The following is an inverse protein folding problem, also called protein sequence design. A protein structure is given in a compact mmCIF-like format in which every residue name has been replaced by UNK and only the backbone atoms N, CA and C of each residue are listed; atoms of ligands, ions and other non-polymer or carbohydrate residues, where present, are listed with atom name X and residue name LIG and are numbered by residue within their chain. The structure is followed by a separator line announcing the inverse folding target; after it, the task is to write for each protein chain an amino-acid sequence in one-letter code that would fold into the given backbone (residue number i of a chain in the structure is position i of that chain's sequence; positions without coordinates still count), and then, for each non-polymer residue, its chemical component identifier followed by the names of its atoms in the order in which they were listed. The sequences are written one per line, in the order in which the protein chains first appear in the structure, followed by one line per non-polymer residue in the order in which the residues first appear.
data_IF_270916567821
#
_entry.id   IF_270916567821
#
_cell.length_a   1.000
_cell.length_b   1.000
_cell.length_c   1.000
_cell.angle_alpha   90.00
_cell.angle_beta   90.00
_cell.angle_gamma   90.00
#
_symmetry.space_group_name_H-M   'P 1'
#
loop_
_entity.id
_entity.type
_entity.pdbx_description
1 polymer ?
#
# COMPACT_ATOMS: atom_id res chain seq x y z
N UNK A 1 38.56 -0.76 12.19
CA UNK A 1 38.93 -1.91 11.35
C UNK A 1 37.59 -2.90 11.01
N UNK A 2 36.39 -2.66 11.64
CA UNK A 2 35.31 -3.17 11.11
C UNK A 2 34.71 -3.60 9.59
N UNK A 3 34.75 -2.26 9.98
CA UNK A 3 33.84 -1.43 8.60
C UNK A 3 34.36 -1.81 7.58
N UNK A 4 36.24 -1.80 6.98
CA UNK A 4 36.76 -2.22 6.23
C UNK A 4 36.93 -3.73 5.88
N UNK A 5 36.87 -4.59 6.65
CA UNK A 5 36.14 -5.83 6.49
C UNK A 5 34.91 -5.94 6.18
N UNK A 6 34.02 -5.53 6.31
CA UNK A 6 32.89 -5.55 5.63
C UNK A 6 32.49 -5.07 4.26
N UNK A 7 33.47 -3.40 3.88
CA UNK A 7 33.75 -3.46 2.73
C UNK A 7 34.50 -4.11 2.20
N UNK A 8 35.48 -4.59 2.10
CA UNK A 8 36.10 -6.27 1.66
C UNK A 8 35.22 -7.26 1.20
N UNK A 9 34.35 -7.69 2.23
CA UNK A 9 33.39 -8.78 2.05
C UNK A 9 32.08 -8.57 1.03
N UNK A 10 31.87 -6.85 1.03
CA UNK A 10 30.91 -6.40 0.04
C UNK A 10 31.73 -6.34 -1.30
N UNK A 11 32.56 -6.06 -1.36
CA UNK A 11 32.94 -6.23 -2.90
C UNK A 11 33.89 -7.20 -3.54
N UNK A 12 33.56 -8.29 -2.04
CA UNK A 12 34.59 -9.92 -2.86
C UNK A 12 32.75 -10.59 -3.12
N UNK A 13 31.56 -10.30 -2.58
CA UNK A 13 30.59 -11.00 -2.62
C UNK A 13 30.83 -12.13 -1.45
N UNK A 14 31.50 -11.83 -0.38
CA UNK A 14 31.60 -13.12 0.64
C UNK A 14 30.34 -12.41 2.04
N UNK A 15 29.91 -11.40 1.60
CA UNK A 15 29.07 -10.92 2.82
C UNK A 15 27.94 -12.14 2.83
N UNK A 16 27.49 -12.34 4.14
CA UNK A 16 26.23 -13.09 4.40
C UNK A 16 24.93 -12.15 4.99
N UNK A 17 23.82 -12.10 3.89
CA UNK A 17 22.93 -11.84 4.21
C UNK A 17 21.63 -12.21 5.11
N UNK A 18 21.15 -12.23 6.35
CA UNK A 18 19.91 -12.15 6.94
C UNK A 18 18.63 -11.30 6.37
N UNK A 19 17.54 -12.13 5.93
CA UNK A 19 16.43 -10.94 6.07
C UNK A 19 14.98 -11.08 6.91
N UNK A 20 14.82 -10.47 7.82
CA UNK A 20 13.85 -10.84 8.79
C UNK A 20 12.72 -10.77 8.27
N UNK A 21 11.77 -11.79 8.26
CA UNK A 21 10.03 -11.13 8.04
C UNK A 21 10.05 -11.34 6.17
N UNK A 22 9.13 -12.45 5.93
CA UNK A 22 9.03 -13.17 4.33
C UNK A 22 8.16 -12.40 3.63
N UNK A 23 7.75 -11.08 3.89
CA UNK A 23 6.64 -10.22 3.37
C UNK A 23 6.69 -10.09 1.82
N UNK A 24 5.78 -9.19 1.59
CA UNK A 24 6.15 -8.39 0.27
C UNK A 24 7.06 -7.64 0.13
N UNK A 25 8.15 -7.05 1.29
CA UNK A 25 9.51 -6.22 1.35
C UNK A 25 10.16 -7.36 1.50
N UNK A 26 10.62 -8.26 2.02
CA UNK A 26 11.48 -8.94 2.54
C UNK A 26 11.88 -10.09 1.57
N UNK A 27 11.12 -10.71 1.13
CA UNK A 27 11.50 -11.78 0.36
C UNK A 27 11.57 -11.25 -1.09
N UNK A 28 11.33 -10.63 -1.77
CA UNK A 28 11.88 -9.56 -2.76
C UNK A 28 13.45 -9.36 -2.67
N UNK A 29 13.38 -8.85 -1.54
CA UNK A 29 14.67 -7.99 -1.45
C UNK A 29 15.64 -8.86 -0.82
N UNK A 30 15.50 -10.52 -0.25
CA UNK A 30 15.89 -11.74 -0.44
C UNK A 30 16.94 -12.35 -1.31
N UNK A 31 15.92 -12.12 -2.22
CA UNK A 31 16.11 -12.83 -3.76
C UNK A 31 16.88 -12.07 -4.53
N UNK A 32 16.39 -10.45 -4.61
CA UNK A 32 17.75 -9.76 -5.16
C UNK A 32 18.94 -9.81 -4.27
N UNK A 33 19.50 -9.91 -3.60
CA UNK A 33 20.63 -10.33 -2.74
C UNK A 33 20.88 -11.73 -2.99
N UNK A 34 20.30 -12.80 -3.17
CA UNK A 34 20.66 -14.25 -3.59
C UNK A 34 21.68 -14.08 -4.95
N UNK A 35 20.59 -13.43 -6.05
CA UNK A 35 20.78 -13.21 -7.32
C UNK A 35 21.91 -12.29 -7.24
N UNK A 36 21.97 -11.15 -6.34
CA UNK A 36 23.60 -10.69 -7.00
C UNK A 36 24.52 -11.38 -6.44
N UNK A 37 24.92 -12.87 -5.76
CA UNK A 37 25.88 -13.60 -5.45
C UNK A 37 26.14 -13.72 -4.01
N UNK A 38 25.48 -13.31 -2.86
CA UNK A 38 25.52 -13.00 -1.70
C UNK A 38 24.46 -14.65 -1.10
N UNK A 39 25.47 -15.22 0.13
CA UNK A 39 24.86 -16.26 0.78
C UNK A 39 23.79 -15.56 1.80
N UNK A 40 22.36 -15.52 1.35
CA UNK A 40 21.09 -15.39 1.77
C UNK A 40 20.52 -16.06 2.48
N UNK A 41 19.99 -15.38 3.68
CA UNK A 41 19.40 -16.83 4.41
C UNK A 41 17.72 -15.74 5.06
N UNK A 42 16.95 -15.83 4.49
CA UNK A 42 15.16 -15.62 5.00
C UNK A 42 15.02 -16.08 6.01
N UNK A 43 14.47 -15.55 7.44
CA UNK A 43 13.98 -15.67 8.39
C UNK A 43 12.69 -15.23 8.52
N UNK A 44 11.66 -16.15 8.59
CA UNK A 44 9.80 -15.92 9.12
C UNK A 44 9.80 -16.60 10.48
N UNK A 45 8.97 -16.17 11.14
CA UNK A 45 7.95 -16.93 12.66
C UNK A 45 7.11 -17.88 11.87
N UNK A 46 6.58 -17.80 10.44
CA UNK A 46 5.51 -18.43 10.41
C UNK A 46 6.46 -20.29 9.27
N UNK A 47 6.06 -20.89 10.39
CA UNK A 47 6.40 -22.38 9.75
C UNK A 47 5.72 -22.80 8.32
N UNK A 48 4.18 -22.44 8.15
CA UNK A 48 3.67 -22.82 6.65
C UNK A 48 4.72 -21.81 5.68
N UNK A 49 4.80 -20.55 5.72
CA UNK A 49 5.06 -20.07 4.82
C UNK A 49 6.63 -20.55 4.60
N UNK A 50 7.72 -20.34 5.76
CA UNK A 50 8.66 -21.10 5.21
C UNK A 50 8.41 -22.52 4.95
N UNK A 51 7.66 -23.78 5.04
CA UNK A 51 7.46 -24.71 4.54
C UNK A 51 7.40 -24.53 2.73
N UNK A 52 6.70 -23.76 2.64
CA UNK A 52 5.98 -23.21 1.33
C UNK A 52 7.00 -22.55 0.56
N UNK A 53 7.83 -21.72 1.24
CA UNK A 53 9.27 -21.59 0.15
C UNK A 53 10.13 -22.21 0.09
N UNK A 54 10.41 -23.27 1.02
CA UNK A 54 11.11 -24.23 0.44
C UNK A 54 10.71 -25.20 -0.14
N UNK A 55 9.72 -25.51 -0.72
CA UNK A 55 8.58 -26.56 -1.89
C UNK A 55 9.23 -25.46 -3.25
N UNK A 56 9.83 -24.30 -3.32
CA UNK A 56 9.61 -23.46 -4.60
C UNK A 56 8.70 -22.83 -4.45
N UNK A 57 7.00 -22.62 -3.75
CA UNK A 57 6.10 -22.40 -3.73
C UNK A 57 6.03 -20.89 -3.38
N UNK A 58 5.73 -19.53 -4.04
CA UNK A 58 5.76 -18.39 -4.07
C UNK A 58 4.57 -17.91 -3.66
N UNK A 59 3.88 -17.27 -2.57
CA UNK A 59 3.32 -16.72 -2.41
C UNK A 59 3.05 -15.27 -2.30
N UNK A 60 4.10 -14.36 -2.95
CA UNK A 60 4.29 -13.25 -3.44
C UNK A 60 4.10 -13.09 -4.93
N UNK A 61 3.01 -12.33 -5.69
CA UNK A 61 3.06 -12.02 -7.10
C UNK A 61 4.34 -11.38 -7.60
N UNK A 62 4.88 -10.38 -7.03
CA UNK A 62 5.85 -9.95 -7.76
C UNK A 62 7.28 -10.91 -8.02
N UNK A 63 7.19 -12.11 -7.59
CA UNK A 63 7.81 -13.39 -7.25
C UNK A 63 7.47 -14.49 -8.01
N UNK A 64 8.32 -14.90 -9.16
CA UNK A 64 7.64 -16.24 -9.84
C UNK A 64 8.01 -17.77 -8.91
N UNK A 65 7.14 -18.34 -9.05
CA UNK A 65 7.65 -20.07 -8.54
C UNK A 65 9.34 -20.56 -9.11
N UNK A 66 9.34 -19.71 -10.22
CA UNK A 66 10.78 -20.72 -10.95
C UNK A 66 11.66 -19.72 -10.88
N UNK A 67 11.57 -18.58 -10.52
CA UNK A 67 12.79 -17.79 -9.73
C UNK A 67 13.20 -17.74 -8.25
N UNK A 68 11.84 -18.14 -7.56
CA UNK A 68 12.19 -18.71 -6.04
C UNK A 68 12.59 -20.53 -6.21
N UNK A 69 12.88 -21.49 -6.97
CA UNK A 69 13.17 -22.65 -7.16
C UNK A 69 14.58 -22.53 -7.57
N UNK A 70 15.09 -21.52 -8.75
CA UNK A 70 16.36 -21.53 -8.82
C UNK A 70 17.03 -20.82 -7.60
N UNK A 71 16.94 -19.78 -6.93
CA UNK A 71 17.34 -18.95 -6.08
C UNK A 71 17.93 -19.98 -4.67
N UNK A 72 16.76 -20.95 -4.46
CA UNK A 72 16.74 -21.78 -3.52
C UNK A 72 17.68 -23.09 -3.63
N UNK A 73 18.11 -22.74 -5.23
CA UNK A 73 19.23 -23.99 -5.00
C UNK A 73 20.59 -23.12 -5.12
N UNK A 74 20.78 -22.68 -5.20
CA UNK A 74 21.90 -21.45 -5.40
C UNK A 74 22.56 -20.89 -3.91
N UNK A 75 22.15 -19.35 -3.77
CA UNK A 75 22.73 -18.53 -2.59
C UNK A 75 21.67 -18.38 -1.59
N UNK A 76 20.46 -18.94 -1.89
CA UNK A 76 19.08 -18.31 -0.69
C UNK A 76 18.56 -19.62 -0.08
N UNK A 77 18.18 -19.61 1.17
CA UNK A 77 17.91 -20.56 2.11
C UNK A 77 16.75 -19.90 2.99
N UNK A 78 15.89 -20.63 3.51
CA UNK A 78 14.54 -20.14 4.11
C UNK A 78 14.29 -20.90 6.01
N UNK A 79 14.41 -19.99 6.57
CA UNK A 79 13.96 -20.98 8.04
C UNK A 79 13.70 -20.22 9.06
N UNK A 80 13.03 -20.65 10.05
CA UNK A 80 12.51 -20.56 10.96
C UNK A 80 13.40 -20.92 12.59
N UNK A 81 14.46 -20.88 12.22
CA UNK A 81 16.10 -20.75 12.82
C UNK A 81 16.79 -19.61 13.25
N UNK A 82 16.04 -18.86 14.16
CA UNK A 82 16.73 -17.15 14.45
C UNK A 82 18.20 -17.18 15.03
N UNK A 83 18.46 -18.89 15.95
CA UNK A 83 20.04 -18.57 15.89
C UNK A 83 20.81 -18.66 14.68
N UNK A 84 21.20 -18.80 13.68
CA UNK A 84 21.49 -18.74 12.43
C UNK A 84 21.86 -17.40 12.26
N UNK A 85 21.28 -16.19 12.66
CA UNK A 85 21.65 -14.78 12.67
C UNK A 85 22.81 -14.76 13.12
N UNK A 86 23.58 -15.91 13.92
CA UNK A 86 25.02 -15.28 14.77
C UNK A 86 25.50 -15.29 13.23
N UNK A 87 25.61 -15.95 12.49
CA UNK A 87 26.44 -16.10 11.01
C UNK A 87 26.35 -15.26 10.30
N UNK A 88 25.39 -14.04 10.21
CA UNK A 88 24.85 -13.05 9.20
C UNK A 88 25.90 -12.37 9.31
N UNK A 89 26.31 -11.19 8.62
CA UNK A 89 27.02 -10.13 8.30
C UNK A 89 26.35 -8.84 8.55
N UNK A 90 25.02 -9.14 7.49
CA UNK A 90 24.29 -8.07 7.36
C UNK A 90 22.70 -8.30 7.96
N UNK A 91 21.84 -7.84 8.51
CA UNK A 91 20.89 -8.17 8.93
C UNK A 91 19.61 -7.44 8.62
N UNK A 92 18.71 -7.41 7.11
CA UNK A 92 17.57 -6.54 6.92
C UNK A 92 16.58 -6.99 7.87
N UNK A 93 15.39 -6.01 8.58
CA UNK A 93 14.21 -6.20 8.80
C UNK A 93 12.99 -5.99 8.72
N UNK A 94 12.82 -6.59 7.89
CA UNK A 94 11.51 -6.18 7.35
C UNK A 94 9.70 -7.03 7.61
N UNK A 95 9.79 -6.84 8.75
CA UNK A 95 8.30 -7.32 9.54
C UNK A 95 7.28 -6.47 9.41
N UNK A 96 6.10 -6.95 9.62
CA UNK A 96 4.89 -5.82 9.36
C UNK A 96 4.70 -4.84 10.38
N UNK A 97 4.11 -3.95 10.37
CA UNK A 97 4.43 -2.36 11.79
C UNK A 97 3.08 -2.20 11.80
N UNK A 98 1.71 -2.89 11.71
CA UNK A 98 0.69 -2.64 11.73
C UNK A 98 0.05 -1.96 13.06
N UNK A 99 -1.33 -0.89 12.75
CA UNK A 99 -1.29 -0.26 13.44
C UNK A 99 -2.81 -0.98 14.52
N UNK A 100 -2.47 -0.45 15.85
CA UNK A 100 -3.93 -1.48 16.79
C UNK A 100 -5.19 -0.70 16.32
N UNK A 101 -6.28 -1.31 16.74
CA UNK A 101 -7.38 -0.37 16.71
C UNK A 101 -7.68 0.62 17.11
N UNK A 102 -6.64 1.40 17.79
CA UNK A 102 -6.60 2.62 18.54
C UNK A 102 -6.19 3.09 17.44
N UNK A 103 -5.56 3.05 16.39
CA UNK A 103 -4.73 3.57 14.86
C UNK A 103 -3.17 4.32 15.74
N UNK A 104 -2.54 3.66 16.66
CA UNK A 104 -0.96 3.62 17.32
C UNK A 104 -0.56 2.59 16.95
N UNK A 105 1.37 3.18 16.17
CA UNK A 105 1.67 1.79 15.92
C UNK A 105 1.40 1.07 16.83
N UNK A 106 2.21 -0.64 16.10
CA UNK A 106 2.07 -1.64 16.90
C UNK A 106 3.70 -1.73 16.86
N UNK A 107 4.59 -1.62 17.87
CA UNK A 107 5.98 -1.93 17.52
C UNK A 107 6.44 -3.19 17.92
N UNK A 108 5.86 -3.98 18.37
CA UNK A 108 5.54 -5.19 18.99
C UNK A 108 6.47 -6.76 17.96
N UNK A 109 6.53 -6.25 16.74
CA UNK A 109 6.99 -7.03 15.61
C UNK A 109 8.25 -6.29 15.17
N UNK A 110 8.73 -5.22 15.64
CA UNK A 110 10.18 -4.26 15.10
C UNK A 110 10.72 -5.13 16.62
N UNK A 111 10.12 -5.15 17.54
CA UNK A 111 10.71 -5.26 19.13
C UNK A 111 10.85 -6.71 19.47
N UNK A 112 10.24 -7.12 18.41
CA UNK A 112 10.57 -8.97 18.76
C UNK A 112 11.63 -9.72 17.81
N UNK A 113 11.91 -8.86 16.63
CA UNK A 113 12.82 -8.97 15.58
C UNK A 113 14.51 -8.51 16.44
N UNK A 114 14.38 -7.00 16.83
CA UNK A 114 15.28 -6.63 17.61
C UNK A 114 15.85 -7.35 18.93
N UNK A 115 14.94 -8.00 19.43
CA UNK A 115 15.07 -9.38 20.40
C UNK A 115 15.57 -10.41 19.97
N UNK A 116 15.40 -10.98 18.95
CA UNK A 116 16.35 -11.96 18.09
C UNK A 116 17.15 -11.93 18.21
N UNK A 117 18.03 -10.03 17.27
CA UNK A 117 18.92 -10.10 16.79
C UNK A 117 20.10 -10.04 18.25
N UNK A 118 19.43 -9.38 19.30
CA UNK A 118 20.31 -9.08 20.51
C UNK A 118 20.55 -10.59 21.15
N UNK A 119 19.78 -11.36 20.75
CA UNK A 119 19.85 -12.64 21.29
C UNK A 119 21.24 -13.89 20.36
N UNK A 120 21.62 -13.07 19.46
CA UNK A 120 21.96 -13.50 18.13
C UNK A 120 23.68 -12.24 17.86
N UNK A 121 23.94 -11.28 18.79
CA UNK A 121 24.50 -10.25 17.92
C UNK A 121 25.77 -10.75 18.38
N UNK A 122 26.63 -10.21 17.10
CA UNK A 122 28.32 -10.38 17.47
C UNK A 122 28.62 -9.07 16.63
N UNK A 123 29.34 -8.48 17.29
CA UNK A 123 30.40 -7.11 16.52
C UNK A 123 30.62 -7.29 15.04
N UNK A 124 31.20 -6.71 14.41
CA UNK A 124 31.21 -6.02 13.10
C UNK A 124 29.29 -6.64 12.03
N UNK A 125 28.71 -6.50 12.82
CA UNK A 125 27.45 -6.74 12.08
C UNK A 125 26.90 -5.15 11.61
N UNK A 126 26.23 -5.22 10.71
CA UNK A 126 25.45 -3.99 9.76
C UNK A 126 23.68 -4.61 9.73
N UNK A 127 22.79 -3.88 10.57
CA UNK A 127 21.42 -3.74 10.49
C UNK A 127 20.93 -2.65 9.90
N UNK A 128 19.96 -3.23 8.97
CA UNK A 128 18.89 -2.15 8.72
C UNK A 128 17.81 -2.58 8.95
N UNK A 129 16.95 -1.41 9.26
CA UNK A 129 15.46 -1.32 9.46
C UNK A 129 15.18 -0.82 8.26
N UNK A 130 13.82 -1.68 7.60
CA UNK A 130 13.28 -1.39 6.38
C UNK A 130 11.63 -1.18 6.36
N UNK A 131 11.29 -1.41 7.56
CA UNK A 131 9.41 -1.65 7.93
C UNK A 131 9.84 -0.04 7.89
N UNK A 132 8.53 0.51 7.28
CA UNK A 132 7.77 1.56 7.21
C UNK A 132 7.43 1.74 9.11
N UNK A 133 8.40 2.91 9.71
CA UNK A 133 7.63 3.41 10.92
C UNK A 133 8.09 4.49 10.79
N UNK A 134 7.96 5.25 12.15
CA UNK A 134 7.94 6.81 12.73
C UNK A 134 9.41 7.03 12.84
N UNK A 135 9.98 8.42 12.60
CA UNK A 135 10.90 9.32 12.46
C UNK A 135 11.47 9.00 14.39
N UNK A 136 12.39 8.26 14.68
CA UNK A 136 13.30 8.03 15.85
C UNK A 136 13.58 6.07 16.04
N UNK A 137 12.45 5.75 15.24
CA UNK A 137 12.39 4.43 15.71
C UNK A 137 13.85 3.61 15.57
N UNK A 138 14.69 3.44 14.55
CA UNK A 138 15.51 3.18 14.68
C UNK A 138 16.79 3.38 15.63
N UNK A 139 17.00 4.77 16.17
CA UNK A 139 17.77 4.61 17.30
C UNK A 139 16.75 4.41 18.40
N UNK A 140 15.84 4.61 18.91
CA UNK A 140 14.74 4.45 20.07
C UNK A 140 14.64 2.73 20.20
N UNK A 141 14.31 2.57 19.40
CA UNK A 141 14.23 0.53 19.73
C UNK A 141 15.28 -0.35 18.98
N UNK A 142 16.50 0.20 18.45
CA UNK A 142 17.29 -0.61 17.86
C UNK A 142 18.94 -0.06 18.86
N UNK A 143 19.27 1.06 18.07
CA UNK A 143 20.31 1.74 18.72
C UNK A 143 20.54 1.82 20.31
N UNK A 144 19.29 2.25 21.09
CA UNK A 144 19.32 2.22 22.20
C UNK A 144 19.64 0.92 22.71
N UNK A 145 18.76 -0.28 22.57
CA UNK A 145 18.96 -1.84 23.01
C UNK A 145 20.21 -2.24 22.88
N UNK A 146 21.30 -1.89 22.03
CA UNK A 146 22.26 -2.43 21.83
C UNK A 146 23.19 -1.93 22.64
N UNK A 147 23.25 -0.27 22.68
CA UNK A 147 23.95 0.67 23.52
C UNK A 147 23.92 0.36 25.30
N UNK A 148 22.88 -0.33 25.69
CA UNK A 148 22.37 -1.27 26.59
C UNK A 148 23.68 -2.30 27.34
N UNK A 149 23.73 -2.62 26.16
CA UNK A 149 24.37 -4.50 25.82
C UNK A 149 25.71 -3.39 25.69
N UNK A 150 26.31 -2.47 26.04
CA UNK A 150 27.71 -1.74 25.92
C UNK A 150 28.25 -1.59 24.37
N UNK A 151 27.59 -2.19 23.55
CA UNK A 151 27.69 -1.81 22.02
C UNK A 151 27.83 -0.24 21.52
N UNK A 152 29.04 0.21 20.75
CA UNK A 152 29.38 1.39 20.17
C UNK A 152 28.85 1.32 18.74
N UNK A 153 27.85 1.65 18.46
CA UNK A 153 27.14 2.06 16.81
C UNK A 153 28.31 2.54 15.90
N UNK A 154 28.58 2.28 14.58
CA UNK A 154 29.87 3.09 13.97
C UNK A 154 30.99 2.29 14.32
N UNK A 155 31.33 1.50 15.40
CA UNK A 155 32.13 0.81 15.86
C UNK A 155 32.39 -0.71 15.82
N UNK A 156 31.52 -0.95 17.08
CA UNK A 156 30.92 -2.58 17.16
C UNK A 156 29.68 -3.23 16.23
N UNK A 157 28.85 -2.30 15.74
CA UNK A 157 27.95 -2.70 14.90
C UNK A 157 27.48 -1.93 14.29
N UNK A 158 26.96 -1.73 12.48
CA UNK A 158 26.45 -0.43 11.67
C UNK A 158 25.26 -0.61 11.83
N UNK A 159 24.15 0.40 11.74
CA UNK A 159 22.79 0.81 12.29
C UNK A 159 22.48 1.63 10.91
N UNK A 160 21.44 1.34 9.96
CA UNK A 160 20.85 2.16 8.96
C UNK A 160 19.53 2.17 9.47
N UNK A 161 18.33 2.62 8.49
CA UNK A 161 17.12 3.13 7.99
C UNK A 161 17.04 3.02 6.25
N UNK A 162 16.53 2.07 5.49
CA UNK A 162 16.22 2.36 4.34
C UNK A 162 15.07 1.66 4.08
N UNK A 163 14.05 2.69 4.02
CA UNK A 163 12.60 2.39 3.59
C UNK A 163 12.53 1.97 2.47
N UNK A 164 11.61 0.97 2.03
CA UNK A 164 10.59 0.32 0.79
C UNK A 164 10.29 1.10 0.17
N UNK A 165 9.63 1.32 -0.98
CA UNK A 165 9.46 2.35 -2.01
C UNK A 165 8.45 1.17 -3.14
N UNK A 166 8.39 0.03 -3.17
CA UNK A 166 7.83 -0.81 -4.11
C UNK A 166 6.42 -0.07 -4.40
N UNK A 167 6.05 -0.33 -5.56
CA UNK A 167 4.60 0.18 -5.66
C UNK A 167 4.05 -1.71 -6.32
N UNK A 168 2.91 -1.96 -5.20
CA UNK A 168 2.87 -3.48 -5.84
C UNK A 168 2.15 -3.18 -7.01
N UNK A 169 2.36 -4.64 -7.92
CA UNK A 169 1.87 -4.09 -9.62
C UNK A 169 2.03 -3.20 -10.58
N UNK A 170 3.00 -2.69 -10.19
CA UNK A 170 3.45 -1.43 -11.05
C UNK A 170 4.39 -2.46 -12.48
N UNK A 171 3.77 -2.38 -13.42
CA UNK A 171 4.85 -2.62 -14.29
C UNK A 171 6.15 -1.96 -14.82
N UNK A 172 6.36 -1.02 -14.63
CA UNK A 172 7.53 -0.32 -14.46
C UNK A 172 8.67 -0.10 -13.94
N UNK A 173 7.96 0.08 -12.38
CA UNK A 173 8.94 0.29 -10.87
C UNK A 173 8.92 -1.02 -10.35
N UNK A 174 9.88 -1.89 -10.00
CA UNK A 174 9.92 -2.83 -9.27
C UNK A 174 10.82 -2.47 -8.17
N UNK A 175 11.49 -3.32 -7.30
CA UNK A 175 12.07 -3.54 -6.00
C UNK A 175 13.70 -3.06 -6.51
N UNK A 176 14.48 -3.31 -7.97
CA UNK A 176 15.68 -2.88 -8.30
C UNK A 176 15.94 -1.65 -8.75
N UNK A 177 14.78 -1.00 -9.55
CA UNK A 177 14.94 -0.03 -10.30
C UNK A 177 14.53 1.47 -10.01
N UNK A 178 13.40 1.17 -8.79
CA UNK A 178 13.14 1.88 -8.03
C UNK A 178 13.47 2.39 -6.79
N UNK A 179 14.47 3.55 -7.16
CA UNK A 179 15.23 4.83 -6.37
C UNK A 179 15.22 4.39 -4.91
N UNK A 180 16.35 4.39 -4.14
CA UNK A 180 15.48 3.68 -2.41
C UNK A 180 16.61 4.66 -1.89
N UNK A 181 16.49 5.18 -0.62
CA UNK A 181 16.62 5.85 0.33
C UNK A 181 17.48 5.30 1.37
N UNK A 182 18.48 5.64 1.76
CA UNK A 182 19.38 4.83 2.77
C UNK A 182 19.72 6.27 4.01
N UNK A 183 19.83 5.74 5.43
CA UNK A 183 20.13 6.71 6.31
C UNK A 183 20.85 6.20 7.58
N UNK A 184 22.07 6.37 7.60
CA UNK A 184 23.07 5.57 8.75
C UNK A 184 22.74 6.36 10.42
N UNK A 185 23.20 5.84 11.37
CA UNK A 185 23.07 6.43 12.19
C UNK A 185 24.73 7.41 12.50
N UNK A 186 25.64 7.01 11.59
CA UNK A 186 26.69 7.55 11.48
C UNK A 186 27.17 7.80 9.92
N UNK A 187 28.19 8.70 9.65
CA UNK A 187 28.58 8.36 8.11
C UNK A 187 29.26 7.12 7.86
N UNK A 188 30.43 6.45 8.58
CA UNK A 188 30.45 4.95 8.60
C UNK A 188 29.18 4.18 8.41
N UNK A 189 28.00 4.39 8.93
CA UNK A 189 27.09 3.38 8.85
C UNK A 189 26.28 3.83 7.09
N UNK A 190 26.02 4.70 7.04
CA UNK A 190 25.45 5.41 5.62
C UNK A 190 26.01 5.13 4.42
N UNK A 191 27.38 4.69 4.45
CA UNK A 191 28.12 4.21 3.25
C UNK A 191 28.78 3.09 3.41
N UNK A 192 28.52 2.30 4.56
CA UNK A 192 28.46 0.63 4.51
C UNK A 192 27.49 0.33 3.83
N UNK A 193 26.38 0.66 4.57
CA UNK A 193 24.56 0.08 4.22
C UNK A 193 24.62 0.77 2.62
N UNK A 194 25.11 2.03 2.20
CA UNK A 194 24.85 2.57 0.65
C UNK A 194 25.53 1.34 -0.27
N UNK A 195 26.81 1.17 0.31
CA UNK A 195 27.36 0.01 -0.76
C UNK A 195 27.30 -1.26 -0.51
N UNK A 196 26.42 -1.51 0.11
CA UNK A 196 25.76 -3.19 0.46
C UNK A 196 24.43 -3.31 -0.58
N UNK A 197 23.80 -1.89 -0.36
CA UNK A 197 22.23 -1.93 -1.20
C UNK A 197 22.88 -1.42 -2.57
N UNK A 198 23.63 -0.89 -3.02
CA UNK A 198 24.08 -0.48 -3.96
C UNK A 198 24.26 -2.02 -5.07
N UNK A 199 24.85 -3.07 -4.65
CA UNK A 199 24.88 -4.11 -5.44
C UNK A 199 23.49 -4.83 -5.82
N UNK A 200 22.28 -4.11 -5.52
CA UNK A 200 21.12 -4.99 -5.66
C UNK A 200 20.38 -4.08 -6.10
N UNK A 201 20.05 -2.90 -5.77
CA UNK A 201 19.96 -1.18 -6.18
C UNK A 201 20.53 -0.11 -6.34
N UNK A 202 20.67 -0.84 -8.12
CA UNK A 202 22.16 0.52 -8.73
C UNK A 202 21.70 2.67 -7.60
N UNK A 203 20.40 2.71 -7.59
CA UNK A 203 19.89 3.97 -7.64
C UNK A 203 19.94 4.60 -5.98
N UNK A 204 20.80 4.18 -5.00
CA UNK A 204 20.99 4.42 -3.77
C UNK A 204 20.67 6.05 -3.30
N UNK A 205 19.90 6.75 -3.07
CA UNK A 205 19.96 7.95 -2.55
C UNK A 205 20.65 8.00 -0.95
N UNK A 206 21.77 8.82 -0.70
CA UNK A 206 22.12 8.66 1.45
C UNK A 206 21.47 9.90 1.52
N UNK A 207 21.13 9.91 2.45
CA UNK A 207 20.88 10.99 3.52
C UNK A 207 21.45 11.08 4.53
N UNK A 208 21.58 11.98 5.87
CA UNK A 208 21.97 12.40 6.89
C UNK A 208 22.16 11.81 8.17
N UNK A 209 21.02 11.07 8.37
CA UNK A 209 20.70 10.11 9.49
C UNK A 209 19.23 9.03 9.11
N UNK A 210 18.94 8.01 10.07
CA UNK A 210 18.09 6.89 9.83
C UNK A 210 16.48 7.78 10.22
N UNK A 211 16.55 9.13 10.95
CA UNK A 211 15.13 10.04 10.90
C UNK A 211 14.94 10.67 9.76
N UNK A 212 16.17 11.58 8.92
CA UNK A 212 15.50 11.73 7.76
C UNK A 212 15.28 10.50 6.33
N UNK A 213 15.80 9.29 6.85
CA UNK A 213 15.37 8.24 6.11
C UNK A 213 13.96 8.13 5.96
N UNK A 214 13.29 7.96 7.41
CA UNK A 214 12.15 7.22 7.85
C UNK A 214 11.06 8.27 7.79
N UNK A 215 11.55 9.39 7.85
CA UNK A 215 10.48 10.74 7.44
C UNK A 215 10.10 10.92 5.90
N UNK A 216 11.44 10.88 5.20
CA UNK A 216 11.07 10.55 3.87
C UNK A 216 9.96 9.72 2.95
N UNK A 217 9.86 8.35 3.80
CA UNK A 217 8.58 7.36 3.36
C UNK A 217 7.37 8.02 3.86
N UNK A 218 7.43 8.56 5.31
CA UNK A 218 5.80 9.34 5.95
C UNK A 218 5.52 10.39 4.79
N UNK A 219 6.53 11.38 4.48
CA UNK A 219 6.32 12.76 3.39
C UNK A 219 5.45 12.10 2.12
N UNK A 220 5.94 10.70 1.76
CA UNK A 220 5.76 9.92 0.56
C UNK A 220 3.66 9.77 0.80
N UNK A 221 3.83 9.19 1.49
CA UNK A 221 3.15 8.41 1.58
C UNK A 221 1.45 9.61 2.51
N UNK A 222 2.00 10.01 3.47
CA UNK A 222 1.23 11.78 3.91
C UNK A 222 0.55 12.60 2.88
N UNK A 223 1.74 12.79 1.69
CA UNK A 223 1.70 13.90 0.56
C UNK A 223 0.84 13.28 -0.45
N UNK A 224 0.65 12.22 -0.83
CA UNK A 224 -0.91 11.56 -1.13
C UNK A 224 -2.01 11.42 -0.97
N UNK A 225 -1.97 10.79 0.73
CA UNK A 225 -3.40 10.87 1.70
C UNK A 225 -4.15 12.31 1.33
N UNK A 226 -3.64 13.34 1.54
CA UNK A 226 -3.68 14.73 1.64
C UNK A 226 -4.31 15.27 0.45
N UNK A 227 -3.00 15.23 -0.69
CA UNK A 227 -4.13 15.04 -1.72
C UNK A 227 -5.18 14.71 -2.56
N UNK A 228 -5.18 12.93 -2.08
CA UNK A 228 -6.33 12.34 -2.95
C UNK A 228 -7.83 12.42 -1.73
N UNK A 229 -7.47 13.29 -0.49
CA UNK A 229 -8.50 13.97 0.45
C UNK A 229 -8.81 15.41 -0.58
N UNK A 230 -7.71 15.83 -0.75
CA UNK A 230 -7.91 17.23 -1.21
C UNK A 230 -9.09 17.27 -2.49
N UNK A 231 -8.95 16.38 -3.53
CA UNK A 231 -9.75 16.16 -5.06
C UNK A 231 -11.18 15.08 -4.80
N UNK A 232 -10.93 14.90 -2.96
CA UNK A 232 -12.18 14.16 -3.00
C UNK A 232 -13.08 15.40 -2.24
N UNK A 233 -12.91 16.08 -1.30
CA UNK A 233 -13.59 17.27 -1.06
C UNK A 233 -14.03 18.26 -2.24
N UNK A 234 -12.79 18.28 -3.36
CA UNK A 234 -13.52 19.15 -4.72
C UNK A 234 -14.65 18.00 -5.34
N UNK A 235 -14.72 17.01 -5.28
CA UNK A 235 -15.74 16.48 -5.89
C UNK A 235 -16.93 16.51 -4.88
N UNK A 236 -16.96 16.55 -3.78
CA UNK A 236 -18.37 16.83 -2.68
C UNK A 236 -18.54 18.46 -3.07
N UNK A 237 -17.74 19.17 -3.16
CA UNK A 237 -17.99 20.39 -3.24
C UNK A 237 -18.59 20.57 -4.77
N UNK A 238 -18.26 20.10 -6.11
CA UNK A 238 -18.36 20.14 -7.40
C UNK A 238 -19.96 19.47 -7.33
N UNK A 239 -20.36 19.00 -6.48
CA UNK A 239 -22.10 18.26 -6.73
C UNK A 239 -22.77 19.61 -6.32
N UNK A 240 -22.05 20.37 -4.78
CA UNK A 240 -23.02 21.33 -4.64
C UNK A 240 -22.86 22.83 -5.44
N UNK A 241 -22.11 22.67 -6.05
CA UNK A 241 -21.73 24.16 -6.94
C UNK A 241 -22.48 23.70 -8.60
N UNK A 242 -22.31 22.79 -8.84
CA UNK A 242 -22.76 22.28 -9.82
C UNK A 242 -21.57 22.38 -10.74
N UNK A 243 -20.47 21.62 -10.74
CA UNK A 243 -18.80 21.71 -11.83
C UNK A 243 -18.54 20.12 -11.93
N UNK A 244 -18.15 19.62 -13.31
CA UNK A 244 -18.00 18.75 -13.14
C UNK A 244 -16.32 18.97 -12.89
N UNK A 245 -15.97 18.21 -11.45
CA UNK A 245 -14.69 18.01 -11.12
C UNK A 245 -13.58 17.63 -12.02
N UNK A 246 -14.05 16.22 -12.91
CA UNK A 246 -13.19 15.27 -13.68
C UNK A 246 -12.44 16.77 -14.61
N UNK A 247 -13.63 16.98 -15.61
CA UNK A 247 -13.17 18.04 -16.55
C UNK A 247 -12.46 19.48 -15.90
N UNK A 248 -12.69 19.61 -14.81
CA UNK A 248 -11.61 20.78 -13.96
C UNK A 248 -10.20 20.04 -13.89
N UNK A 249 -10.38 18.91 -13.67
CA UNK A 249 -8.99 18.48 -13.27
C UNK A 249 -8.63 17.90 -13.94
N UNK A 250 -8.60 17.89 -15.07
CA UNK A 250 -8.01 17.30 -16.40
C UNK A 250 -7.63 18.97 -17.22
N UNK A 251 -8.65 20.32 -17.28
CA UNK A 251 -8.06 21.01 -17.47
C UNK A 251 -7.02 21.77 -16.89
N UNK A 252 -6.97 21.63 -15.28
CA UNK A 252 -5.63 21.74 -14.73
C UNK A 252 -4.70 21.09 -14.97
N UNK A 253 -4.34 20.12 -15.19
CA UNK A 253 -3.47 18.94 -15.53
C UNK A 253 -3.00 19.34 -16.85
N UNK A 254 -3.40 20.25 -18.00
CA UNK A 254 -2.81 20.64 -18.63
C UNK A 254 -1.86 21.91 -18.56
N UNK A 255 -1.31 21.79 -17.13
CA UNK A 255 -0.42 23.47 -16.82
C UNK A 255 0.70 22.54 -16.41
N UNK A 256 1.77 22.83 -16.97
CA UNK A 256 3.04 21.44 -17.42
C UNK A 256 3.71 22.27 -15.53
N UNK A 257 3.44 22.71 -14.47
CA UNK A 257 4.28 22.78 -13.31
C UNK A 257 3.25 23.20 -12.47
N UNK A 258 3.79 22.65 -11.10
CA UNK A 258 3.01 23.23 -9.85
C UNK A 258 1.31 22.64 -9.82
N UNK A 259 1.43 21.71 -10.44
CA UNK A 259 -0.17 20.74 -10.49
C UNK A 259 0.53 18.95 -10.38
N UNK A 260 0.41 18.19 -9.47
CA UNK A 260 0.38 17.10 -9.50
C UNK A 260 -1.16 16.35 -9.66
N UNK A 261 -1.12 15.73 -10.76
CA UNK A 261 -2.95 15.17 -10.91
C UNK A 261 -3.24 14.13 -10.04
N UNK A 262 -4.23 14.28 -9.13
CA UNK A 262 -4.81 12.99 -8.28
C UNK A 262 -6.25 13.42 -8.98
N UNK A 263 -6.90 12.15 -8.84
CA UNK A 263 -8.01 12.09 -8.86
C UNK A 263 -9.23 11.22 -7.69
N UNK A 264 -10.30 11.97 -7.83
CA UNK A 264 -11.20 11.08 -6.75
C UNK A 264 -11.27 9.78 -7.08
N UNK A 265 -12.10 9.54 -5.55
CA UNK A 265 -12.46 7.57 -5.35
C UNK A 265 -13.18 7.41 -4.48
N UNK A 266 -13.56 6.20 -4.65
CA UNK A 266 -14.75 5.70 -3.06
C UNK A 266 -13.64 5.69 -1.89
N UNK A 267 -12.61 6.15 -1.62
CA UNK A 267 -12.01 6.09 -0.15
C UNK A 267 -10.56 5.85 -0.89
N UNK A 268 -9.65 5.21 0.30
CA UNK A 268 -8.27 5.14 -0.21
C UNK A 268 -8.57 3.69 0.70
N UNK A 269 -7.64 2.56 0.13
CA UNK A 269 -7.55 1.35 0.69
C UNK A 269 -5.49 1.21 0.56
N UNK A 270 -5.55 -0.30 0.35
CA UNK A 270 -4.04 -0.74 1.08
C UNK A 270 -3.53 -0.19 2.24
N UNK A 271 -1.86 -1.08 2.01
CA UNK A 271 -1.02 -0.68 3.44
C UNK A 271 -0.36 0.11 4.31
N UNK A 272 -0.61 1.26 3.00
CA UNK A 272 0.58 1.83 2.96
C UNK A 272 -0.66 3.54 2.99
N UNK A 273 -0.91 4.17 2.44
CA UNK A 273 -1.52 5.25 2.19
C UNK A 273 -2.83 5.65 3.27
N UNK A 274 -3.54 4.68 4.04
CA UNK A 274 -4.44 4.54 5.35
C UNK A 274 -3.59 4.92 6.67
N UNK A 275 -2.73 4.17 6.71
CA UNK A 275 -1.47 3.85 7.90
C UNK A 275 -0.56 4.79 7.93
N UNK A 276 0.25 4.84 7.23
CA UNK A 276 1.84 5.45 7.44
C UNK A 276 1.33 7.46 7.95
N UNK A 277 0.75 7.81 7.14
CA UNK A 277 0.26 9.37 8.41
C UNK A 277 -0.14 8.75 9.47
N UNK A 278 -0.67 7.86 10.09
CA UNK A 278 -0.73 7.88 11.37
C UNK A 278 0.24 7.78 12.52
N UNK A 279 1.04 7.00 11.90
CA UNK A 279 2.84 6.85 12.68
C UNK A 279 3.33 8.45 12.66
N UNK A 280 2.94 9.57 11.71
CA UNK A 280 3.07 10.73 12.04
C UNK A 280 2.49 11.19 12.94
N UNK A 281 1.46 11.36 12.53
CA UNK A 281 0.06 12.04 13.56
C UNK A 281 0.15 11.67 15.12
N UNK A 282 0.72 10.66 15.21
CA UNK A 282 1.22 9.77 16.68
C UNK A 282 2.53 10.01 17.37
N UNK A 283 3.69 10.68 16.56
CA UNK A 283 4.83 11.15 16.35
C UNK A 283 4.86 12.40 17.27
N UNK A 284 3.76 13.14 15.93
CA UNK A 284 3.46 14.63 16.05
C UNK A 284 2.85 14.85 17.79
N UNK A 285 1.94 13.86 18.09
CA UNK A 285 1.31 14.18 19.45
C UNK A 285 2.21 14.26 20.79
N UNK A 286 3.11 13.11 20.57
CA UNK A 286 4.40 12.36 21.42
C UNK A 286 4.60 13.88 21.94
N UNK A 287 4.99 14.52 20.53
CA UNK A 287 5.47 16.16 20.58
C UNK A 287 4.72 17.23 21.45
N UNK A 288 3.89 17.16 21.13
CA UNK A 288 2.95 18.25 21.60
C UNK A 288 2.44 19.07 20.46
N UNK A 289 2.27 18.25 19.20
CA UNK A 289 2.18 18.39 18.34
C UNK A 289 1.05 18.24 17.17
N UNK A 290 -0.07 18.94 16.99
CA UNK A 290 -1.11 18.19 16.37
C UNK A 290 -1.26 18.91 14.88
N UNK A 291 -1.38 17.50 13.89
CA UNK A 291 -1.35 17.80 12.64
C UNK A 291 -2.33 18.13 12.12
N UNK A 292 -3.11 19.08 11.78
CA UNK A 292 -4.80 19.52 11.33
C UNK A 292 -4.97 18.83 10.26
N UNK A 293 -3.96 18.77 9.36
CA UNK A 293 -3.78 18.48 7.79
C UNK A 293 -3.63 16.96 7.81
N UNK A 294 -3.11 16.43 8.54
CA UNK A 294 -3.29 15.12 8.33
C UNK A 294 -4.45 14.53 8.84
N UNK A 295 -5.56 15.00 10.00
CA UNK A 295 -6.49 14.00 10.47
C UNK A 295 -7.31 14.74 10.04
N UNK A 296 -7.58 15.88 9.07
CA UNK A 296 -8.64 16.37 8.10
C UNK A 296 -8.97 15.48 7.01
N UNK A 297 -7.43 15.22 6.65
CA UNK A 297 -7.48 14.75 4.89
C UNK A 297 -7.91 12.71 5.51
N UNK A 298 -7.51 12.25 7.33
CA UNK A 298 -7.90 10.67 6.86
C UNK A 298 -9.60 11.38 7.08
N UNK A 299 -10.09 12.07 7.85
CA UNK A 299 -11.73 12.31 7.86
C UNK A 299 -12.51 12.31 6.60
N UNK A 300 -11.63 13.02 5.14
CA UNK A 300 -12.40 13.23 4.40
C UNK A 300 -12.61 11.79 3.73
N UNK A 301 -11.09 11.78 3.72
CA UNK A 301 -11.29 9.95 2.65
C UNK A 301 -11.91 9.24 3.26
N UNK A 302 -12.48 8.80 4.82
CA UNK A 302 -13.13 8.27 5.76
C UNK A 302 -14.49 8.31 5.44
N UNK A 303 -15.22 9.42 4.72
CA UNK A 303 -16.51 9.76 4.54
C UNK A 303 -16.40 9.67 2.98
N UNK A 304 -15.88 9.27 2.12
CA UNK A 304 -16.08 8.86 0.83
C UNK A 304 -16.82 7.71 0.87
N UNK A 305 -16.86 6.36 1.42
CA UNK A 305 -17.66 5.46 1.26
C UNK A 305 -19.39 6.05 1.51
N UNK A 306 -19.90 7.04 2.30
CA UNK A 306 -20.75 6.94 2.64
C UNK A 306 -21.43 8.56 1.82
N UNK A 307 -20.60 9.24 0.94
CA UNK A 307 -20.40 10.06 -0.08
C UNK A 307 -20.96 9.35 -1.68
N UNK A 308 -20.32 7.57 -1.51
CA UNK A 308 -20.68 6.85 -2.90
C UNK A 308 -21.98 6.55 -2.34
N UNK A 309 -22.71 6.09 -1.08
CA UNK A 309 -23.96 5.79 -0.83
C UNK A 309 -25.00 6.86 -0.74
N UNK A 310 -24.88 8.25 -0.90
CA UNK A 310 -25.30 9.42 -1.23
C UNK A 310 -25.62 9.61 -2.98
N UNK A 311 -24.56 9.07 -3.47
CA UNK A 311 -24.69 9.35 -5.10
C UNK A 311 -25.78 7.95 -5.63
N UNK A 312 -25.63 6.88 -4.86
CA UNK A 312 -26.14 5.31 -5.32
C UNK A 312 -27.55 5.97 -5.22
N UNK A 313 -28.03 6.14 -3.88
CA UNK A 313 -29.41 6.86 -3.79
C UNK A 313 -29.93 7.89 -4.90
N UNK A 314 -29.26 8.97 -4.95
CA UNK A 314 -29.39 10.07 -6.44
C UNK A 314 -29.79 9.31 -7.40
N UNK A 315 -28.46 8.54 -7.77
CA UNK A 315 -29.02 7.51 -8.89
C UNK A 315 -30.18 7.15 -9.32
N UNK A 316 -30.32 6.40 -8.31
CA UNK A 316 -31.50 5.50 -8.31
C UNK A 316 -32.97 6.20 -8.18
N UNK A 317 -32.90 7.75 -7.63
CA UNK A 317 -34.16 8.02 -7.56
C UNK A 317 -34.36 8.95 -8.69
N UNK A 318 -33.61 8.82 -10.18
CA UNK A 318 -33.59 9.65 -11.07
C UNK A 318 -34.16 8.29 -12.03
N UNK A 319 -34.22 6.94 -11.53
CA UNK A 319 -35.18 6.11 -11.96
C UNK A 319 -36.59 6.13 -10.76
N UNK A 320 -36.98 6.72 -10.23
CA UNK A 320 -37.68 6.55 -9.24
C UNK A 320 -37.32 5.27 -8.36
N UNK A 321 -36.33 4.70 -7.92
CA UNK A 321 -36.14 3.02 -6.87
C UNK A 321 -35.66 3.90 -5.78
N UNK A 322 -36.26 3.32 -4.67
CA UNK A 322 -35.44 4.06 -3.46
C UNK A 322 -34.44 2.94 -3.00
N UNK A 323 -33.46 3.33 -2.38
CA UNK A 323 -32.13 2.33 -2.20
C UNK A 323 -32.39 1.25 -1.52
N UNK A 324 -33.09 1.41 -0.47
CA UNK A 324 -33.76 -0.23 0.02
C UNK A 324 -34.77 -0.61 -0.82
N UNK A 325 -34.27 -2.03 -0.93
CA UNK A 325 -34.58 -3.30 -1.62
C UNK A 325 -34.63 -3.16 -2.97
N UNK A 326 -33.61 -2.29 -3.64
CA UNK A 326 -33.09 -2.31 -5.07
C UNK A 326 -31.85 -3.18 -4.97
N UNK A 327 -31.74 -3.99 -6.03
CA UNK A 327 -30.85 -4.88 -6.60
C UNK A 327 -29.75 -4.11 -7.40
N UNK A 328 -27.97 -4.46 -6.46
CA UNK A 328 -27.29 -3.50 -6.13
C UNK A 328 -26.36 -4.47 -7.18
N UNK A 329 -25.05 -4.63 -7.97
CA UNK A 329 -23.83 -5.02 -8.32
C UNK A 329 -22.70 -3.93 -8.44
N UNK A 330 -21.94 -3.97 -7.26
CA UNK A 330 -20.71 -4.07 -6.64
C UNK A 330 -19.66 -4.62 -7.78
N UNK A 331 -19.00 -3.32 -8.78
CA UNK A 331 -17.68 -4.24 -9.93
C UNK A 331 -16.56 -3.65 -9.19
N UNK A 332 -15.78 -5.01 -8.31
CA UNK A 332 -14.52 -4.41 -8.41
C UNK A 332 -14.73 -4.53 -6.99
N UNK A 333 -13.66 -5.28 -5.49
CA UNK A 333 -13.31 -5.34 -4.17
C UNK A 333 -12.03 -4.98 -3.85
N UNK A 334 -11.02 -5.49 -4.67
CA UNK A 334 -9.87 -4.99 -4.39
C UNK A 334 -9.61 -3.33 -4.00
N UNK A 335 -8.54 -3.08 -3.52
CA UNK A 335 -8.28 -2.30 -3.08
C UNK A 335 -7.44 -1.15 -4.09
N UNK A 336 -6.68 -1.77 -5.16
CA UNK A 336 -6.38 -1.17 -6.37
C UNK A 336 -6.82 -2.49 -7.60
N UNK A 337 -6.75 -2.03 -8.96
CA UNK A 337 -7.12 -2.48 -10.19
C UNK A 337 -5.97 -3.95 -9.95
N UNK A 338 -6.60 -5.09 -10.69
CA UNK A 338 -6.06 -6.23 -11.08
C UNK A 338 -5.00 -6.74 -10.07
N UNK A 339 -5.38 -6.90 -8.49
CA UNK A 339 -4.72 -7.58 -7.64
C UNK A 339 -5.80 -8.35 -6.99
N UNK A 340 -5.98 -9.21 -5.44
CA UNK A 340 -6.57 -9.65 -4.86
C UNK A 340 -6.60 -9.80 -3.72
N UNK A 341 -6.24 -8.18 -3.16
CA UNK A 341 -6.17 -7.33 -2.27
C UNK A 341 -7.22 -6.47 -1.67
N UNK A 342 -8.13 -7.23 -0.94
CA UNK A 342 -8.95 -6.55 -0.42
C UNK A 342 -8.93 -5.41 1.47
N UNK A 343 -7.48 -5.61 1.81
CA UNK A 343 -7.20 -4.93 2.98
C UNK A 343 -7.55 -3.54 3.41
N UNK A 344 -8.45 -2.88 3.76
CA UNK A 344 -8.65 -1.58 3.86
C UNK A 344 -9.64 -0.87 2.59
N UNK A 345 -9.78 -1.76 1.71
CA UNK A 345 -10.88 -1.58 0.46
C UNK A 345 -11.37 -0.49 0.98
N UNK A 346 -11.78 0.75 0.08
CA UNK A 346 -13.47 1.41 0.19
C UNK A 346 -14.39 0.76 0.13
N UNK A 347 -14.17 -0.82 -1.03
CA UNK A 347 -15.34 -0.96 -1.32
C UNK A 347 -16.34 -1.88 -0.17
N UNK A 348 -15.64 -2.06 0.76
CA UNK A 348 -15.88 -3.29 2.13
C UNK A 348 -16.75 -2.46 2.67
N UNK A 349 -16.50 -1.09 3.38
CA UNK A 349 -16.85 0.06 3.57
C UNK A 349 -18.78 0.08 3.27
N UNK A 350 -18.39 0.09 1.56
CA UNK A 350 -19.54 0.71 0.47
C UNK A 350 -20.54 -0.26 0.68
N UNK A 351 -20.44 -1.93 0.71
CA UNK A 351 -20.62 -2.98 0.82
C UNK A 351 -21.79 -2.87 2.02
N UNK A 352 -21.12 -2.70 3.43
CA UNK A 352 -21.39 -2.88 4.89
C UNK A 352 -22.62 -1.84 4.82
N UNK A 353 -21.75 -0.79 3.92
CA UNK A 353 -22.71 0.53 4.46
C UNK A 353 -24.53 0.25 3.40
N UNK A 354 -23.96 -0.33 2.17
CA UNK A 354 -25.18 -0.53 1.27
C UNK A 354 -26.51 -1.78 2.11
N UNK A 355 -25.46 -2.42 2.83
CA UNK A 355 -26.63 -3.41 3.14
C UNK A 355 -27.20 -3.04 4.55
N UNK A 356 -26.44 -2.43 5.39
CA UNK A 356 -27.48 -1.48 6.38
C UNK A 356 -28.43 -0.33 6.05
N UNK A 357 -28.50 0.04 4.84
CA UNK A 357 -29.28 0.47 3.99
C UNK A 357 -30.96 -0.69 3.80
N UNK A 358 -30.25 -1.75 3.73
CA UNK A 358 -31.06 -2.36 3.24
C UNK A 358 -31.38 -2.92 1.77
N UNK A 359 -30.26 -2.87 1.19
CA UNK A 359 -30.15 -2.83 -0.51
C UNK A 359 -30.03 -4.72 -0.55
N UNK A 360 -30.03 -5.17 -1.60
CA UNK A 360 -29.74 -6.36 -2.23
C UNK A 360 -28.66 -6.61 -3.15
N UNK A 361 -27.87 -6.61 -2.54
CA UNK A 361 -26.12 -6.90 -2.71
C UNK A 361 -25.68 -7.85 -3.74
N UNK A 362 -24.96 -7.76 -5.04
CA UNK A 362 -25.03 -9.11 -5.63
C UNK A 362 -23.13 -8.46 -5.88
N UNK A 363 -21.73 -8.89 -5.81
CA UNK A 363 -20.26 -8.72 -5.61
C UNK A 363 -19.49 -9.59 -7.05
N UNK A 364 -18.96 -8.58 -7.63
CA UNK A 364 -18.56 -9.42 -8.99
C UNK A 364 -16.69 -8.40 -8.68
N UNK A 365 -16.02 -9.64 -8.60
CA UNK A 365 -14.62 -9.19 -8.92
C UNK A 365 -13.66 -10.61 -9.61
N UNK A 366 -12.91 -10.14 -10.11
CA UNK A 366 -12.69 -10.80 -11.13
C UNK A 366 -10.78 -11.65 -10.15
N UNK A 367 -10.60 -11.12 -9.40
CA UNK A 367 -9.10 -11.75 -8.55
C UNK A 367 -9.51 -11.95 -7.07
N UNK A 368 -10.65 -11.25 -6.52
CA UNK A 368 -11.24 -11.43 -5.41
C UNK A 368 -11.88 -12.66 -5.24
N UNK A 369 -11.60 -14.06 -4.70
CA UNK A 369 -12.87 -14.76 -4.67
C UNK A 369 -13.40 -14.96 -3.65
N UNK A 370 -13.66 -14.02 -2.02
CA UNK A 370 -13.95 -14.21 -1.03
C UNK A 370 -13.61 -13.05 -0.23
N UNK A 371 -14.40 -12.07 0.46
CA UNK A 371 -13.92 -11.59 1.45
C UNK A 371 -14.70 -11.38 2.65
N UNK A 372 -14.39 -10.48 4.09
CA UNK A 372 -15.31 -10.87 5.35
C UNK A 372 -15.63 -9.66 5.09
N UNK A 373 -17.74 -9.29 5.22
CA UNK A 373 -17.76 -8.27 5.70
C UNK A 373 -17.75 -7.51 7.03
N UNK A 374 -18.57 -6.49 7.40
CA UNK A 374 -17.88 -5.95 8.54
C UNK A 374 -18.53 -6.85 9.85
N UNK A 375 -19.68 -7.90 9.77
CA UNK A 375 -19.97 -8.86 10.80
C UNK A 375 -19.02 -9.85 10.82
N UNK A 376 -17.92 -10.62 9.84
CA UNK A 376 -17.40 -11.67 9.91
C UNK A 376 -17.76 -12.44 8.65
N UNK A 377 -18.85 -12.23 8.04
CA UNK A 377 -19.02 -13.30 7.33
C UNK A 377 -18.73 -13.31 6.07
N UNK A 378 -18.21 -14.58 6.12
CA UNK A 378 -17.85 -15.20 4.44
C UNK A 378 -19.33 -14.33 3.09
N UNK A 379 -18.50 -13.38 2.20
CA UNK A 379 -19.25 -12.74 0.99
C UNK A 379 -18.04 -13.80 -0.37
N UNK A 380 -18.62 -14.41 -0.90
CA UNK A 380 -18.45 -15.00 -2.12
C UNK A 380 -18.40 -13.65 -3.47
N UNK A 381 -17.38 -13.83 -4.30
CA UNK A 381 -17.73 -12.65 -5.64
C UNK A 381 -18.58 -13.95 -6.54
N UNK A 382 -19.08 -13.10 -7.53
CA UNK A 382 -19.60 -14.28 -8.63
C UNK A 382 -18.77 -13.81 -9.72
N UNK A 383 -18.92 -14.54 -10.85
CA UNK A 383 -18.45 -14.27 -12.46
C UNK A 383 -19.20 -13.10 -13.08
N UNK A 384 -19.02 -12.39 -13.34
CA UNK A 384 -19.54 -10.63 -14.29
C UNK A 384 -20.17 -12.35 -15.32
N UNK A 385 -21.67 -11.70 -15.19
CA UNK A 385 -22.02 -11.99 -16.33
C UNK A 385 -23.31 -10.68 -17.41
N UNK A 386 -22.66 -10.64 -17.95
CA UNK A 386 -23.13 -9.22 -18.98
C UNK A 386 -24.51 -9.15 -19.35
N UNK A 387 -25.49 -10.59 -19.45
CA UNK A 387 -26.85 -10.72 -19.89
C UNK A 387 -27.62 -10.30 -18.23
N UNK A 388 -26.58 -10.91 -17.20
CA UNK A 388 -27.27 -10.34 -15.70
C UNK A 388 -27.49 -9.23 -15.18
N UNK A 389 -26.48 -8.23 -15.68
CA UNK A 389 -26.54 -6.77 -15.82
C UNK A 389 -27.38 -6.16 -15.71
N UNK A 390 -28.60 -6.54 -16.65
CA UNK A 390 -30.16 -6.14 -17.26
C UNK A 390 -30.83 -6.47 -15.71
N UNK A 391 -30.96 -7.16 -14.70
CA UNK A 391 -31.63 -7.71 -13.64
C UNK A 391 -31.44 -6.93 -12.86
N UNK A 392 -29.97 -5.54 -12.85
CA UNK A 392 -29.80 -4.87 -11.84
C UNK A 392 -30.06 -3.62 -11.55
N UNK A 393 -30.79 -3.09 -10.60
CA UNK A 393 -31.10 -1.63 -10.48
C UNK A 393 -30.23 -0.80 -11.13
N UNK A 394 -28.88 -0.95 -10.11
CA UNK A 394 -27.69 0.35 -10.08
C UNK A 394 -26.88 -0.83 -10.08
N UNK A 395 -25.46 -0.45 -11.18
CA UNK A 395 -24.63 -0.80 -10.94
C UNK A 395 -23.25 0.10 -10.85
N UNK A 396 -22.28 -0.39 -9.50
CA UNK A 396 -21.61 0.66 -8.86
C UNK A 396 -19.88 -0.05 -9.38
N UNK A 397 -19.33 0.78 -9.98
CA UNK A 397 -18.18 0.77 -10.33
C UNK A 397 -17.02 1.29 -9.39
N UNK A 398 -16.24 0.29 -8.41
CA UNK A 398 -15.55 0.78 -7.36
C UNK A 398 -14.11 0.46 -7.91
N UNK A 399 -13.74 -1.00 -8.44
CA UNK A 399 -12.47 -0.54 -8.91
C UNK A 399 -12.28 -1.41 -10.19
N UNK A 400 -11.74 0.10 -11.34
CA UNK A 400 -11.80 -0.59 -12.65
C UNK A 400 -10.94 -1.80 -13.03
N UNK A 401 -11.23 -3.20 -12.85
CA UNK A 401 -10.20 -4.09 -13.17
C UNK A 401 -9.73 -4.32 -15.31
N UNK A 402 -8.79 -4.52 -15.29
CA UNK A 402 -8.58 -4.28 -17.01
C UNK A 402 -9.44 -5.16 -17.69
N UNK A 403 -9.71 -6.39 -17.19
CA UNK A 403 -10.57 -7.48 -17.61
C UNK A 403 -12.27 -6.70 -17.47
N UNK A 404 -12.29 -6.03 -17.23
CA UNK A 404 -14.15 -5.37 -17.19
C UNK A 404 -13.96 -4.96 -18.85
N UNK A 405 -14.88 -6.12 -19.31
CA UNK A 405 -15.47 -4.90 -20.76
C UNK A 405 -16.66 -3.64 -20.25
N UNK A 406 -16.01 -2.38 -20.37
CA UNK A 406 -16.92 -0.91 -19.82
C UNK A 406 -17.83 -1.23 -20.88
N UNK A 407 -17.36 -1.28 -21.92
CA UNK A 407 -18.85 -1.61 -23.27
C UNK A 407 -19.81 -2.38 -22.99
N UNK A 408 -19.85 -3.40 -22.58
CA UNK A 408 -20.48 -4.49 -22.29
C UNK A 408 -21.38 -3.67 -20.89
N UNK A 409 -20.71 -3.49 -20.19
CA UNK A 409 -21.09 -3.23 -18.91
C UNK A 409 -22.51 -2.13 -18.96
N UNK A 410 -21.62 -0.87 -19.87
CA UNK A 410 -22.73 0.53 -20.33
C UNK A 410 -23.65 -0.02 -20.93
N UNK A 411 -23.74 -1.05 -22.05
CA UNK A 411 -24.70 -1.41 -23.23
C UNK A 411 -25.89 -2.18 -22.08
N UNK A 412 -25.27 -2.84 -20.92
CA UNK A 412 -26.45 -3.94 -20.34
C UNK A 412 -27.12 -3.07 -18.95
N UNK A 413 -26.06 -2.34 -18.55
CA UNK A 413 -26.61 -1.99 -16.91
C UNK A 413 -27.48 -0.73 -17.15
N UNK A 414 -28.85 -0.85 -16.37
CA UNK A 414 -29.88 0.54 -16.76
C UNK A 414 -29.39 1.72 -16.05
N UNK A 415 -28.18 1.58 -15.13
CA UNK A 415 -28.19 2.83 -14.30
C UNK A 415 -26.57 2.36 -13.64
N UNK A 416 -25.90 3.38 -14.26
CA UNK A 416 -24.43 3.13 -13.54
C UNK A 416 -23.78 4.19 -12.39
N UNK A 417 -23.25 4.26 -11.36
CA UNK A 417 -22.37 4.73 -10.66
C UNK A 417 -21.09 4.71 -11.01
N UNK A 418 -20.39 5.42 -11.49
CA UNK A 418 -18.92 5.22 -11.80
C UNK A 418 -17.94 6.61 -10.67
N UNK A 419 -17.49 5.49 -9.81
CA UNK A 419 -17.07 6.33 -9.05
C UNK A 419 -15.08 6.38 -9.09
N UNK A 420 -14.94 6.45 -10.66
CA UNK A 420 -13.34 6.08 -11.11
C UNK A 420 -13.40 7.06 -12.05
N UNK A 421 -14.17 7.31 -12.56
CA UNK A 421 -14.48 8.31 -14.17
C UNK A 421 -14.44 7.22 -15.46
N UNK A 422 -14.10 6.05 -15.56
CA UNK A 422 -13.41 5.11 -16.38
C UNK A 422 -14.51 5.05 -17.61
N UNK A 423 -15.62 5.59 -17.26
CA UNK A 423 -16.73 5.59 -18.46
C UNK A 423 -17.20 6.93 -19.20
N UNK A 424 -15.71 8.24 -18.60
CA UNK A 424 -15.94 9.22 -19.41
C UNK A 424 -16.11 9.61 -21.36
N UNK A 425 -15.21 8.42 -21.84
CA UNK A 425 -15.30 8.56 -23.10
C UNK A 425 -17.09 8.23 -24.12
N UNK A 426 -17.74 7.35 -23.22
CA UNK A 426 -18.79 7.03 -23.09
C UNK A 426 -19.99 7.69 -23.00
N UNK A 427 -20.54 8.98 -23.74
CA UNK A 427 -21.40 9.89 -23.40
C UNK A 427 -22.95 9.03 -23.29
N UNK A 428 -23.19 8.40 -22.72
CA UNK A 428 -24.46 7.37 -21.69
C UNK A 428 -25.15 8.05 -20.52
N UNK A 429 -26.73 8.17 -21.10
CA UNK A 429 -27.45 8.91 -19.94
C UNK A 429 -27.74 8.51 -18.79
N UNK A 430 -27.32 7.23 -19.04
CA UNK A 430 -27.52 6.46 -17.74
C UNK A 430 -26.85 6.27 -16.69
N UNK A 431 -25.21 6.95 -17.06
CA UNK A 431 -24.07 6.68 -16.23
C UNK A 431 -23.99 8.29 -15.24
N UNK A 432 -23.73 7.65 -14.15
CA UNK A 432 -23.80 8.93 -13.06
C UNK A 432 -21.93 8.88 -12.64
N UNK A 433 -21.55 9.89 -12.33
CA UNK A 433 -20.47 9.88 -11.37
C UNK A 433 -20.23 11.08 -9.91
N UNK A 434 -19.34 10.60 -9.38
CA UNK A 434 -18.90 11.39 -8.52
C UNK A 434 -18.67 13.37 -8.80
N UNK A 435 -19.26 13.99 -8.23
CA UNK A 435 -18.79 15.58 -8.46
C UNK A 435 -19.44 15.82 -10.13
N UNK A 436 -19.84 15.42 -10.54
CA UNK A 436 -20.78 15.73 -11.51
C UNK A 436 -22.27 14.48 -12.23
N UNK A 437 -22.95 15.50 -11.12
CA UNK A 437 -24.69 14.77 -10.95
C UNK A 437 -25.04 15.29 -12.24
N UNK A 438 -25.29 16.70 -12.52
CA UNK A 438 -26.18 17.19 -13.52
C UNK A 438 -26.18 17.43 -15.11
N UNK A 439 -25.26 16.47 -15.67
CA UNK A 439 -24.96 16.46 -17.23
C UNK A 439 -26.83 16.91 -18.46
N UNK A 440 -27.30 16.64 -17.48
CA UNK A 440 -28.45 16.40 -18.04
C UNK A 440 -29.96 18.03 -17.54
N UNK A 441 -29.76 18.34 -16.63
CA UNK A 441 -30.49 19.38 -16.40
C UNK A 441 -30.30 20.67 -17.21
N UNK A 442 -29.76 21.04 -18.34
CA UNK A 442 -29.62 22.29 -19.06
C UNK A 442 -30.20 22.30 -20.30
N UNK A 443 -30.46 20.88 -20.71
CA UNK A 443 -31.10 20.96 -22.22
C UNK A 443 -32.64 20.70 -22.17
N UNK A 444 -33.18 20.40 -20.76
CA UNK A 444 -34.40 19.68 -21.35
C UNK A 444 -35.48 20.89 -20.39
N UNK A 445 -35.41 22.27 -20.14
CA UNK A 445 -35.80 23.17 -19.22
C UNK A 445 -35.85 24.80 -19.88
N UNK A 446 -34.74 24.80 -21.23
CA UNK A 446 -35.19 25.91 -22.75
C UNK A 446 -36.00 26.09 -23.81
N UNK A 447 -36.64 25.32 -23.45
CA UNK A 447 -37.91 25.07 -24.14
C UNK A 447 -38.94 24.87 -23.66
N UNK A 448 -39.31 26.63 -22.76
CA UNK A 448 -40.71 27.01 -23.28
C UNK A 448 -40.86 28.13 -21.35
N UNK A 449 -40.23 29.36 -21.99
CA UNK A 449 -41.22 30.50 -21.51
C UNK A 449 -40.96 31.57 -23.38
#
# INVERSE_FOLDING_TARGET
MMEKQLMTKITNKTLKVGVIGLGYVGLPLAIEFSAAGFETIGFDINAEKVAQLQRGESYIIDISNETLATELTHHFQVTTDFSRLADMDAISICVPTPLTTSQTPDMSYIESAVAKIRANQRKGQLIVLESTTYPGTTEELIEAVFEEDGMAVGEDYFLCFSPERVDPGNPTYHTKNTPKVIGGTTPACTDLGKQLYEQVIPNMIAVSSPKVAEMSKLIENTFRSINIAFVNELAMLSDAIDVDVWEAIEAAGTKPFGFMKFLPGPGIGGHCIPLDPMYLSWKAKASNFYSSFIDLAQEINRQMPEFVIEKASETLNAARKALNGSRIVLLGMAYKPDIDDVRESPALAVYDLLQAKGAEIDVVDPFVTQFRDGHGHVVETTPLSNEALANYDLAILLTPHSSFDLTQIATHSPLILDTKNVFAARNCDHIYTMGNMQKKRSESQLVHV
#
